data_IF_076910927228
#
_entry.id   IF_076910927228
#
_cell.length_a   1.000
_cell.length_b   1.000
_cell.length_c   1.000
_cell.angle_alpha   90.00
_cell.angle_beta   90.00
_cell.angle_gamma   90.00
#
_symmetry.space_group_name_H-M   'P 1'
#
loop_
_entity.id
_entity.type
_entity.pdbx_description
1 polymer ?
#
# COMPACT_ATOMS: atom_id res chain seq x y z
N UNK A 1 -15.83 7.54 -9.11
CA UNK A 1 -14.91 6.72 -10.20
C UNK A 1 -13.33 6.04 -9.14
N UNK A 2 -13.44 4.77 -9.87
CA UNK A 2 -12.74 3.89 -9.44
C UNK A 2 -11.36 4.74 -8.70
N UNK A 3 -10.93 3.97 -8.14
CA UNK A 3 -9.03 4.95 -7.98
C UNK A 3 -8.01 3.46 -7.56
N UNK A 4 -7.02 3.13 -8.30
CA UNK A 4 -6.20 2.28 -8.16
C UNK A 4 -4.89 3.39 -7.86
N UNK A 5 -4.58 2.57 -6.07
CA UNK A 5 -3.51 3.56 -5.33
C UNK A 5 -2.52 2.25 -5.12
N UNK A 6 -1.28 3.01 -5.98
CA UNK A 6 0.07 2.16 -6.32
C UNK A 6 1.01 1.98 -5.51
N UNK A 7 1.96 1.45 -4.51
CA UNK A 7 2.91 1.85 -3.94
C UNK A 7 4.01 1.02 -4.65
N UNK A 8 5.08 1.36 -5.13
CA UNK A 8 6.54 0.64 -5.36
C UNK A 8 7.28 1.38 -4.53
N UNK A 9 7.81 -0.03 -3.48
CA UNK A 9 9.06 1.00 -2.19
C UNK A 9 10.36 -0.39 -2.48
N UNK A 10 11.68 0.45 -1.66
CA UNK A 10 12.36 -0.33 -1.80
C UNK A 10 12.63 -0.35 -0.30
N UNK A 11 12.53 -1.67 0.49
CA UNK A 11 13.35 -1.57 2.04
C UNK A 11 15.03 -1.24 1.97
N UNK A 12 14.62 -0.59 3.18
CA UNK A 12 16.38 -0.45 3.39
C UNK A 12 17.27 -1.79 3.78
N UNK A 13 18.21 -1.73 3.39
CA UNK A 13 18.99 -3.20 3.36
C UNK A 13 20.00 -3.98 4.44
N UNK A 14 19.85 -3.38 5.89
CA UNK A 14 19.64 -3.92 7.11
C UNK A 14 18.83 -4.99 7.67
N UNK A 15 17.63 -4.72 6.95
CA UNK A 15 16.18 -5.49 7.04
C UNK A 15 16.37 -7.15 6.99
N UNK A 16 16.38 -8.10 8.03
CA UNK A 16 16.41 -9.62 7.18
C UNK A 16 14.73 -9.92 6.53
N UNK A 17 14.94 -11.09 6.35
CA UNK A 17 13.98 -11.23 5.62
C UNK A 17 12.76 -11.60 6.51
N UNK A 18 12.40 -11.93 7.97
CA UNK A 18 11.72 -12.15 8.90
C UNK A 18 10.98 -10.57 9.14
N UNK A 19 11.56 -9.75 9.10
CA UNK A 19 11.11 -8.37 9.45
C UNK A 19 10.31 -7.82 7.74
N UNK A 20 11.09 -8.03 6.29
CA UNK A 20 10.35 -7.78 5.84
C UNK A 20 8.76 -8.47 5.47
N UNK A 21 9.13 -9.16 5.73
CA UNK A 21 7.59 -10.46 5.62
C UNK A 21 6.72 -10.37 6.68
N UNK A 22 7.09 -10.08 7.91
CA UNK A 22 6.27 -9.12 9.07
C UNK A 22 5.57 -7.51 8.66
N UNK A 23 6.67 -6.89 8.08
CA UNK A 23 5.56 -5.75 7.26
C UNK A 23 4.70 -5.96 5.98
N UNK A 24 5.10 -7.04 4.96
CA UNK A 24 4.42 -7.18 4.20
C UNK A 24 2.88 -7.71 4.83
N UNK A 25 2.66 -8.81 5.87
CA UNK A 25 1.95 -9.40 6.31
C UNK A 25 1.24 -8.03 7.21
N UNK A 26 1.70 -7.35 7.46
CA UNK A 26 0.78 -6.16 8.00
C UNK A 26 0.45 -5.19 7.21
N UNK A 27 0.83 -5.19 5.77
CA UNK A 27 0.61 -3.90 4.82
C UNK A 27 -0.56 -5.20 3.97
N UNK A 28 -0.65 -6.47 3.66
CA UNK A 28 -1.65 -6.93 3.40
C UNK A 28 -2.73 -7.02 4.35
N UNK A 29 -2.93 -7.21 5.87
CA UNK A 29 -4.10 -6.84 6.51
C UNK A 29 -5.03 -5.47 6.78
N UNK A 30 -4.08 -4.63 6.14
CA UNK A 30 -4.93 -3.04 6.02
C UNK A 30 -6.38 -3.29 5.49
N UNK A 31 -6.23 -4.43 4.28
CA UNK A 31 -7.77 -4.91 3.53
C UNK A 31 -8.60 -5.18 5.09
N UNK A 32 -8.55 -5.27 5.90
CA UNK A 32 -9.32 -6.35 7.22
C UNK A 32 -9.50 -5.28 8.05
N UNK A 33 -8.58 -4.21 8.62
CA UNK A 33 -8.33 -3.69 9.65
C UNK A 33 -8.51 -2.30 9.24
N UNK A 34 -8.88 -1.94 7.93
CA UNK A 34 -9.10 -0.41 7.88
C UNK A 34 -10.73 -0.64 7.46
N UNK A 35 -11.40 0.16 8.67
CA UNK A 35 -12.51 -0.19 8.70
C UNK A 35 -13.23 1.33 8.78
N UNK A 36 -14.03 1.48 7.92
CA UNK A 36 -14.86 3.35 7.83
C UNK A 36 -15.33 3.38 9.77
N UNK A 37 -15.14 4.46 10.58
CA UNK A 37 -14.92 4.06 11.94
C UNK A 37 -16.62 4.11 12.54
N UNK A 38 -17.24 5.03 11.84
CA UNK A 38 -18.63 5.23 11.75
C UNK A 38 -19.64 3.81 11.58
N UNK A 39 -19.57 3.16 10.41
CA UNK A 39 -19.90 1.84 9.66
C UNK A 39 -19.84 0.62 9.95
N UNK A 40 -18.46 0.71 10.15
CA UNK A 40 -17.60 -0.63 10.55
C UNK A 40 -17.55 -1.27 8.86
N UNK A 41 -17.98 -0.75 8.05
CA UNK A 41 -17.99 -1.14 6.78
C UNK A 41 -16.48 -0.87 6.00
N UNK A 42 -15.48 -2.18 5.29
CA UNK A 42 -14.72 -2.23 4.31
C UNK A 42 -14.98 -0.91 3.16
N UNK A 43 -14.13 -0.21 2.91
CA UNK A 43 -13.89 0.27 1.99
C UNK A 43 -12.83 0.27 0.93
N UNK A 44 -11.62 -0.31 1.59
CA UNK A 44 -10.74 -1.55 0.32
C UNK A 44 -10.96 -2.03 0.18
N UNK A 45 -11.47 -2.36 -1.57
CA UNK A 45 -11.99 -3.13 -1.91
C UNK A 45 -11.19 -4.27 -2.69
N UNK A 46 -10.01 -4.12 -2.84
CA UNK A 46 -8.77 -5.50 -3.08
C UNK A 46 -7.49 -4.51 -2.43
N UNK A 47 -6.43 -5.31 -2.00
CA UNK A 47 -5.77 -5.39 -2.09
C UNK A 47 -4.40 -6.30 -2.02
N UNK A 48 -3.15 -6.44 -3.11
CA UNK A 48 -2.70 -7.18 -3.41
C UNK A 48 -1.04 -6.40 -3.25
N UNK A 49 -0.03 -7.44 -2.84
CA UNK A 49 1.35 -7.13 -3.05
C UNK A 49 2.47 -8.10 -3.56
N UNK A 50 3.70 -7.87 -3.83
CA UNK A 50 4.52 -8.98 -3.31
C UNK A 50 6.36 -8.50 -3.30
N UNK A 51 6.66 -9.38 -3.87
CA UNK A 51 8.00 -9.15 -4.14
C UNK A 51 7.67 -8.88 -5.82
N UNK A 52 9.27 -7.93 -6.63
CA UNK A 52 9.09 -7.62 -7.98
C UNK A 52 9.82 -8.84 -8.38
N UNK A 53 9.04 -9.50 -9.49
CA UNK A 53 9.51 -10.24 -10.21
C UNK A 53 10.09 -10.27 -11.50
N UNK A 54 9.65 -9.03 -11.87
CA UNK A 54 9.92 -8.26 -13.76
C UNK A 54 11.35 -8.85 -14.10
N UNK A 55 11.47 -9.92 -15.47
CA UNK A 55 12.83 -9.74 -16.23
C UNK A 55 13.12 -8.53 -16.73
N UNK A 56 12.17 -7.65 -16.82
CA UNK A 56 12.68 -6.59 -17.43
C UNK A 56 13.82 -5.52 -17.07
N UNK A 57 14.48 -5.81 -15.58
CA UNK A 57 15.04 -5.00 -15.03
C UNK A 57 14.60 -3.17 -15.25
N UNK A 58 14.07 -2.88 -15.05
CA UNK A 58 13.17 -1.80 -15.03
C UNK A 58 13.27 -1.12 -13.74
N UNK A 59 12.70 -1.63 -12.68
CA UNK A 59 12.61 -1.30 -11.56
C UNK A 59 12.99 -0.04 -10.78
N UNK A 60 14.51 0.04 -11.31
CA UNK A 60 14.65 1.53 -10.86
C UNK A 60 14.96 0.98 -9.09
N UNK A 61 15.45 0.55 -8.34
CA UNK A 61 16.29 0.09 -7.42
C UNK A 61 14.62 -0.43 -6.22
N UNK A 62 13.32 -0.52 -7.21
CA UNK A 62 12.35 -0.55 -6.36
C UNK A 62 12.13 -2.20 -6.05
N UNK A 63 12.07 -2.63 -5.13
CA UNK A 63 12.02 -4.68 -4.57
C UNK A 63 10.72 -4.75 -4.86
N UNK A 64 9.65 -4.29 -4.26
CA UNK A 64 8.41 -4.31 -3.99
C UNK A 64 6.97 -3.63 -4.44
N UNK A 65 5.93 -4.03 -4.19
CA UNK A 65 4.94 -3.11 -5.02
C UNK A 65 3.45 -3.79 -4.46
N UNK A 66 2.34 -2.84 -3.83
CA UNK A 66 1.53 -3.54 -3.34
C UNK A 66 0.71 -2.40 -4.30
N UNK A 67 -0.56 -2.85 -4.36
CA UNK A 67 -2.00 -2.30 -5.38
C UNK A 67 -3.29 -2.72 -4.56
N UNK A 68 -3.54 -1.36 -3.85
CA UNK A 68 -5.11 -1.09 -3.80
C UNK A 68 -6.05 -0.56 -4.25
N UNK A 69 -7.48 -0.88 -4.49
CA UNK A 69 -8.40 -0.68 -5.10
C UNK A 69 -9.53 0.12 -4.20
N UNK A 70 -10.34 1.22 -4.50
CA UNK A 70 -11.03 2.26 -3.91
C UNK A 70 -12.42 1.87 -5.20
N UNK A 71 -13.65 2.20 -4.31
CA UNK A 71 -15.06 2.42 -5.03
C UNK A 71 -14.87 3.98 -5.40
N UNK A 72 -13.85 5.10 -4.62
CA UNK A 72 -13.90 6.37 -5.14
C UNK A 72 -12.82 6.75 -4.55
N UNK A 73 -12.94 8.03 -5.16
CA UNK A 73 -11.55 8.97 -4.64
C UNK A 73 -11.59 9.61 -3.07
N UNK A 74 -12.85 9.75 -2.20
CA UNK A 74 -13.45 10.10 -1.10
C UNK A 74 -13.11 9.14 -0.10
N UNK A 75 -13.17 7.14 -0.41
CA UNK A 75 -12.46 6.37 -0.14
C UNK A 75 -11.01 6.33 0.39
N UNK A 76 -10.55 6.77 -1.01
CA UNK A 76 -9.00 6.14 -0.90
C UNK A 76 -8.39 7.56 -0.04
N UNK A 77 -9.21 8.97 -0.08
CA UNK A 77 -8.82 9.93 1.10
C UNK A 77 -8.94 10.02 2.23
N UNK A 78 -10.25 9.27 2.53
CA UNK A 78 -10.49 8.64 4.05
C UNK A 78 -8.88 7.81 4.68
N UNK A 79 -9.20 6.83 3.58
CA UNK A 79 -8.04 5.78 3.79
C UNK A 79 -6.42 6.36 4.23
N UNK A 80 -5.86 7.46 3.12
CA UNK A 80 -5.15 8.13 3.66
C UNK A 80 -4.73 8.92 4.76
N UNK A 81 -5.80 9.90 4.51
CA UNK A 81 -5.84 11.40 5.84
C UNK A 81 -6.54 10.68 6.97
N UNK A 82 -7.16 10.04 7.31
CA UNK A 82 -8.63 9.80 8.11
C UNK A 82 -8.17 8.68 8.62
N UNK A 83 -7.74 7.51 8.24
CA UNK A 83 -7.81 5.91 9.08
C UNK A 83 -6.66 6.28 10.20
N UNK A 84 -6.77 5.91 11.21
CA UNK A 84 -5.94 6.02 12.14
C UNK A 84 -5.41 4.40 12.25
N UNK A 85 -5.86 3.26 12.12
CA UNK A 85 -4.60 2.62 11.45
C UNK A 85 -3.68 2.43 10.33
N UNK A 86 -4.26 3.08 9.66
CA UNK A 86 -3.42 3.39 8.12
C UNK A 86 -2.64 4.61 8.50
N UNK A 87 -2.55 5.26 9.26
CA UNK A 87 -1.53 6.56 10.02
C UNK A 87 -0.60 5.98 10.28
N UNK A 88 -0.89 4.87 11.30
CA UNK A 88 -0.18 4.26 12.66
C UNK A 88 0.58 3.12 11.50
N UNK A 89 -0.16 2.46 10.87
CA UNK A 89 0.68 2.11 9.42
C UNK A 89 1.49 2.40 8.82
N UNK A 90 1.56 3.90 7.95
CA UNK A 90 2.54 4.91 7.77
C UNK A 90 3.58 5.10 8.84
N UNK A 91 3.40 5.22 9.55
CA UNK A 91 5.06 5.47 10.71
C UNK A 91 5.55 4.39 11.03
N UNK A 92 5.42 3.83 10.47
CA UNK A 92 5.50 1.56 11.26
C UNK A 92 6.48 1.54 9.67
N UNK A 93 5.55 1.70 8.52
CA UNK A 93 6.22 1.42 7.49
C UNK A 93 7.10 2.22 7.00
N UNK A 94 7.38 3.55 7.17
CA UNK A 94 8.19 4.49 6.53
C UNK A 94 9.36 4.48 7.48
N UNK A 95 9.64 3.82 8.66
CA UNK A 95 11.11 3.61 9.56
C UNK A 95 11.93 2.57 8.37
N UNK A 96 11.07 1.60 7.93
CA UNK A 96 11.31 0.55 7.22
C UNK A 96 12.01 0.78 5.64
N UNK A 97 11.55 1.59 5.38
CA UNK A 97 11.76 1.70 3.63
C UNK A 97 13.28 2.87 3.71
N UNK A 98 13.76 2.51 2.23
CA UNK A 98 14.88 3.35 1.62
C UNK A 98 14.08 4.21 0.68
N UNK A 99 13.00 4.17 -0.32
CA UNK A 99 12.44 4.38 -0.75
C UNK A 99 10.94 4.07 -0.99
N UNK A 100 10.15 5.04 -1.51
CA UNK A 100 8.67 4.94 -2.05
C UNK A 100 7.88 5.51 -3.38
N UNK A 101 7.44 5.44 -4.33
CA UNK A 101 7.18 5.72 -5.26
C UNK A 101 5.25 5.39 -5.28
N UNK A 102 4.46 6.46 -4.81
CA UNK A 102 2.83 6.12 -4.73
C UNK A 102 2.24 6.92 -6.11
N UNK A 103 1.80 6.23 -6.93
CA UNK A 103 0.68 6.42 -8.05
C UNK A 103 -0.81 6.40 -8.06
N UNK A 104 -1.72 7.41 -8.14
CA UNK A 104 -3.21 7.19 -7.95
C UNK A 104 -3.50 7.33 -9.24
N UNK A 105 -4.41 6.47 -9.80
CA UNK A 105 -4.98 6.51 -10.92
C UNK A 105 -6.26 6.23 -10.97
N UNK A 106 -7.03 6.44 -12.65
CA UNK A 106 -8.36 5.95 -12.54
C UNK A 106 -8.30 5.50 -13.83
N UNK A 107 -8.57 4.04 -13.72
CA UNK A 107 -8.70 3.12 -15.14
C UNK A 107 -9.48 4.35 -16.47
N UNK A 108 -8.71 4.09 -17.75
CA UNK A 108 -9.02 4.50 -18.72
C UNK A 108 -8.71 6.30 -19.07
N UNK A 109 -8.12 6.87 -17.68
CA UNK A 109 -7.58 8.17 -17.60
C UNK A 109 -6.19 8.68 -17.98
N UNK A 110 -6.19 9.22 -19.03
CA UNK A 110 -4.69 9.81 -19.69
C UNK A 110 -4.04 11.44 -19.72
#
# INVERSE_FOLDING_TARGET
MGVTHTVLFQFKAELSADDVKAAFARFLALKDTCVHATTGERYIISLKGGKDNSPENMQGGLTHGVVAEFASAEDRDYYITSDPVHQEFMKFIGGLLEKAVVVDFADGVY
#
